data_IF_448531059558
#
_entry.id   IF_448531059558
#
_cell.length_a   1.000
_cell.length_b   1.000
_cell.length_c   1.000
_cell.angle_alpha   90.00
_cell.angle_beta   90.00
_cell.angle_gamma   90.00
#
_symmetry.space_group_name_H-M   'P 1'
#
loop_
_entity.id
_entity.type
_entity.pdbx_description
1 polymer ?
#
# COMPACT_ATOMS: atom_id res chain seq x y z
N UNK A 1 -39.03 19.71 -26.71
CA UNK A 1 -39.16 20.31 -25.65
C UNK A 1 -37.32 19.43 -25.64
N UNK A 2 -37.06 21.07 -25.38
CA UNK A 2 -35.24 20.48 -24.84
C UNK A 2 -35.24 19.46 -23.42
N UNK A 3 -34.01 18.93 -23.90
CA UNK A 3 -34.00 18.43 -22.42
C UNK A 3 -32.58 19.19 -21.98
N UNK A 4 -32.71 19.06 -20.52
CA UNK A 4 -32.14 19.96 -19.56
C UNK A 4 -30.53 18.89 -19.56
N UNK A 5 -29.33 19.59 -19.64
CA UNK A 5 -27.76 19.15 -19.78
C UNK A 5 -27.36 19.77 -18.86
N UNK A 6 -26.34 19.43 -17.73
CA UNK A 6 -25.64 19.71 -16.73
C UNK A 6 -24.32 19.72 -17.42
N UNK A 7 -23.80 20.82 -17.67
CA UNK A 7 -22.63 20.68 -17.99
C UNK A 7 -21.34 21.51 -17.18
N UNK A 8 -20.28 20.69 -16.98
CA UNK A 8 -19.69 20.97 -15.74
C UNK A 8 -18.17 21.73 -16.62
N UNK A 9 -17.32 22.37 -15.67
CA UNK A 9 -16.02 23.17 -16.58
C UNK A 9 -15.06 22.86 -15.48
N UNK A 10 -14.13 21.71 -15.39
CA UNK A 10 -13.19 21.30 -14.88
C UNK A 10 -11.66 21.97 -15.09
N UNK A 11 -11.12 22.73 -14.35
CA UNK A 11 -9.58 22.93 -14.47
C UNK A 11 -9.09 22.51 -13.15
N UNK A 12 -7.38 22.33 -13.30
CA UNK A 12 -6.25 21.94 -12.03
C UNK A 12 -6.11 23.41 -11.83
N UNK A 13 -6.49 23.01 -10.42
CA UNK A 13 -6.30 24.32 -9.82
C UNK A 13 -7.51 25.17 -9.44
N UNK A 14 -8.71 25.17 -9.80
CA UNK A 14 -10.28 25.52 -9.88
C UNK A 14 -11.27 24.56 -9.50
N UNK A 15 -12.29 25.11 -8.63
CA UNK A 15 -13.38 24.37 -8.28
C UNK A 15 -14.13 24.08 -9.32
N UNK A 16 -14.70 22.65 -9.89
CA UNK A 16 -15.34 22.40 -10.94
C UNK A 16 -16.81 23.16 -10.67
N UNK A 17 -17.39 23.89 -11.84
CA UNK A 17 -18.53 24.80 -12.18
C UNK A 17 -19.47 24.10 -13.46
N UNK A 18 -20.87 23.94 -12.49
CA UNK A 18 -21.50 23.38 -12.88
C UNK A 18 -22.84 24.26 -13.53
N UNK A 19 -23.43 24.17 -14.77
CA UNK A 19 -24.61 25.01 -15.14
C UNK A 19 -25.18 24.40 -16.18
N UNK A 20 -26.78 24.32 -15.48
CA UNK A 20 -27.82 24.20 -16.12
C UNK A 20 -28.40 24.09 -17.55
N UNK A 21 -27.99 23.41 -18.36
CA UNK A 21 -28.99 24.30 -19.86
C UNK A 21 -29.72 23.71 -20.59
N UNK A 22 -30.79 24.51 -21.35
CA UNK A 22 -31.43 23.49 -21.99
C UNK A 22 -31.44 24.04 -23.46
N UNK A 23 -31.13 22.85 -24.28
CA UNK A 23 -30.81 23.26 -25.82
C UNK A 23 -32.37 23.19 -26.41
N UNK A 24 -32.18 24.18 -27.30
CA UNK A 24 -33.44 24.36 -28.41
C UNK A 24 -32.73 23.72 -29.58
N UNK A 25 -33.34 23.04 -30.18
CA UNK A 25 -33.00 22.65 -32.02
C UNK A 25 -32.59 23.93 -32.68
N UNK A 26 -31.49 23.95 -33.27
CA UNK A 26 -31.09 25.09 -33.94
C UNK A 26 -30.44 25.77 -33.27
N UNK A 27 -30.13 26.39 -32.41
CA UNK A 27 -29.61 27.11 -31.63
C UNK A 27 -28.30 26.91 -30.96
N UNK A 28 -27.26 28.00 -30.94
CA UNK A 28 -26.20 28.02 -30.60
C UNK A 28 -26.40 28.31 -29.07
N UNK A 29 -25.94 27.96 -27.96
CA UNK A 29 -26.11 28.84 -26.78
C UNK A 29 -24.64 28.59 -26.10
N UNK A 30 -24.27 29.93 -26.35
CA UNK A 30 -23.00 30.39 -25.28
C UNK A 30 -23.05 30.07 -23.80
N UNK A 31 -21.70 29.69 -23.42
CA UNK A 31 -21.71 29.60 -22.11
C UNK A 31 -20.09 29.86 -21.24
N UNK A 32 -20.60 30.85 -20.07
CA UNK A 32 -19.31 31.30 -19.77
C UNK A 32 -19.21 30.60 -18.32
N UNK A 33 -17.82 29.78 -18.36
CA UNK A 33 -18.06 29.82 -16.39
C UNK A 33 -16.81 30.53 -15.93
N UNK A 34 -16.83 31.32 -14.59
CA UNK A 34 -16.13 31.56 -13.86
C UNK A 34 -15.87 30.78 -12.92
N UNK A 35 -14.64 30.22 -13.33
CA UNK A 35 -14.16 29.18 -12.46
C UNK A 35 -13.11 29.90 -11.07
N UNK A 36 -13.82 29.40 -9.51
CA UNK A 36 -13.18 29.48 -8.55
C UNK A 36 -11.43 29.50 -7.87
N UNK A 37 -10.65 29.97 -7.82
CA UNK A 37 -9.49 29.27 -7.77
C UNK A 37 -9.61 28.43 -6.45
N UNK A 38 -9.62 26.77 -6.39
CA UNK A 38 -8.95 26.05 -5.62
C UNK A 38 -7.61 26.25 -5.00
N UNK A 39 -7.10 26.77 -4.37
CA UNK A 39 -5.07 26.25 -4.10
C UNK A 39 -5.51 24.64 -3.56
N UNK A 40 -5.07 24.56 -4.05
CA UNK A 40 -4.94 23.07 -4.17
C UNK A 40 -3.94 23.46 -3.32
N UNK A 41 -4.47 22.85 -1.60
CA UNK A 41 -3.29 23.37 -0.37
C UNK A 41 -2.21 22.00 -0.24
N UNK A 42 -1.50 21.98 -1.00
CA UNK A 42 -0.59 20.88 -1.31
C UNK A 42 0.02 20.14 0.11
N UNK A 43 -0.24 21.80 0.99
CA UNK A 43 0.51 21.62 2.14
C UNK A 43 -0.53 20.80 3.64
N UNK A 44 -1.40 20.69 3.48
CA UNK A 44 -2.27 19.95 3.94
C UNK A 44 -2.75 18.28 3.86
N UNK A 45 -1.46 17.95 3.57
CA UNK A 45 -0.90 16.25 3.66
C UNK A 45 -1.37 16.09 5.42
N UNK A 46 -2.40 15.74 5.96
CA UNK A 46 -2.58 15.24 6.80
C UNK A 46 -1.78 13.62 7.09
N UNK A 47 -0.92 13.65 8.41
CA UNK A 47 -0.12 12.81 9.07
C UNK A 47 -0.62 11.97 10.25
N UNK A 48 -0.25 10.65 10.67
CA UNK A 48 -0.69 10.21 11.67
C UNK A 48 0.39 9.22 12.66
N UNK A 49 1.08 10.71 12.76
CA UNK A 49 2.49 10.84 13.33
C UNK A 49 2.45 10.72 15.27
N UNK A 50 1.34 11.06 16.26
CA UNK A 50 1.02 11.05 17.02
C UNK A 50 -0.18 10.40 17.57
N UNK A 51 -0.83 9.33 16.69
CA UNK A 51 -2.14 8.76 16.60
C UNK A 51 -3.07 9.49 16.92
N UNK A 52 -2.88 10.70 16.00
CA UNK A 52 -4.08 11.56 15.79
C UNK A 52 -3.63 12.31 14.48
N UNK A 53 -4.69 12.35 13.47
CA UNK A 53 -3.98 13.21 12.51
C UNK A 53 -4.00 14.68 12.22
N UNK A 54 -2.43 14.72 12.00
CA UNK A 54 -1.98 16.32 12.41
C UNK A 54 -1.69 16.79 10.95
N UNK A 55 -1.80 17.89 10.71
CA UNK A 55 -1.07 18.30 9.19
C UNK A 55 0.33 18.60 9.38
N UNK A 56 0.95 17.40 8.32
CA UNK A 56 2.59 17.65 8.38
C UNK A 56 3.53 19.32 8.91
N UNK A 57 2.83 19.99 8.39
CA UNK A 57 3.43 21.09 8.55
C UNK A 57 4.11 21.46 10.22
N UNK A 58 3.16 21.14 10.93
CA UNK A 58 2.64 21.27 12.46
C UNK A 58 3.53 20.07 13.17
N UNK A 59 3.44 18.90 12.79
CA UNK A 59 4.31 17.99 13.42
C UNK A 59 5.96 18.19 13.68
N UNK A 60 6.25 18.12 14.86
CA UNK A 60 7.82 18.58 14.85
C UNK A 60 8.66 16.75 14.70
N UNK A 61 7.94 16.21 13.92
CA UNK A 61 8.70 14.71 13.44
C UNK A 61 9.15 14.96 12.11
N UNK A 62 10.04 15.15 11.46
CA UNK A 62 10.16 14.41 10.19
C UNK A 62 9.67 13.22 9.83
N UNK A 63 8.66 13.49 8.53
CA UNK A 63 7.59 12.36 8.42
C UNK A 63 7.71 12.27 6.55
N UNK A 64 8.24 11.41 5.84
CA UNK A 64 8.48 11.70 4.68
C UNK A 64 6.90 10.89 4.23
N UNK A 65 6.55 10.53 3.16
CA UNK A 65 5.32 10.33 2.88
C UNK A 65 5.77 9.51 1.23
N UNK A 66 5.46 8.65 1.00
CA UNK A 66 5.24 7.27 0.11
C UNK A 66 3.65 7.00 -0.03
N UNK A 67 3.60 7.62 -1.38
CA UNK A 67 1.53 7.61 -1.87
C UNK A 67 1.76 6.21 -2.18
N UNK A 68 0.21 6.36 -2.97
CA UNK A 68 -0.40 4.82 -3.60
C UNK A 68 0.79 4.98 -5.19
N UNK A 69 0.66 6.15 -5.89
CA UNK A 69 1.47 6.61 -7.23
C UNK A 69 2.65 6.05 -7.26
N UNK A 70 3.42 6.11 -6.24
CA UNK A 70 4.67 5.71 -6.45
C UNK A 70 4.78 4.43 -6.62
N UNK A 71 4.12 3.49 -5.97
CA UNK A 71 4.18 2.18 -6.07
C UNK A 71 3.55 1.37 -6.86
N UNK A 72 2.64 2.36 -7.68
CA UNK A 72 1.86 2.26 -9.20
C UNK A 72 3.21 2.38 -10.11
N UNK A 73 3.71 3.30 -10.22
CA UNK A 73 4.74 3.93 -10.75
C UNK A 73 6.05 2.92 -10.90
N UNK A 74 6.38 2.22 -9.60
CA UNK A 74 7.53 1.44 -9.53
C UNK A 74 7.22 -0.43 -10.17
N UNK A 75 6.00 -0.09 -10.12
CA UNK A 75 5.43 -1.51 -10.00
C UNK A 75 5.58 -2.65 -9.16
N UNK A 76 5.33 -1.77 -7.60
CA UNK A 76 5.71 -2.27 -6.69
C UNK A 76 4.79 -3.44 -6.10
N UNK A 77 4.95 -4.76 -5.70
CA UNK A 77 3.89 -5.87 -5.35
C UNK A 77 4.11 -5.79 -3.55
N UNK A 78 4.52 -5.23 -3.36
CA UNK A 78 4.88 -5.47 -1.99
C UNK A 78 5.33 -3.61 -0.95
N UNK A 79 4.94 -4.23 0.16
CA UNK A 79 5.48 -2.56 0.92
C UNK A 79 7.13 -2.65 0.80
N UNK A 80 7.74 -3.90 1.01
CA UNK A 80 9.17 -4.11 0.86
C UNK A 80 10.08 -3.32 -0.94
N UNK A 81 9.19 -3.57 -1.44
CA UNK A 81 9.35 -2.89 -3.03
C UNK A 81 9.17 -1.06 -3.06
N UNK A 82 8.18 -0.94 -2.51
CA UNK A 82 8.59 0.98 -2.14
C UNK A 82 9.38 1.43 -1.34
N UNK A 83 9.63 0.73 0.17
CA UNK A 83 10.49 1.18 0.16
C UNK A 83 11.58 1.25 0.31
N UNK A 84 11.94 0.54 -0.69
CA UNK A 84 13.43 0.65 -1.38
C UNK A 84 13.58 2.21 -1.82
N UNK A 85 12.66 2.51 -2.43
CA UNK A 85 12.62 3.90 -2.92
C UNK A 85 12.69 5.03 -1.66
N UNK A 86 12.78 5.13 -0.77
CA UNK A 86 12.78 5.93 0.19
C UNK A 86 14.39 6.35 0.74
N UNK A 87 14.76 7.71 0.94
CA UNK A 87 16.36 8.01 1.20
C UNK A 87 16.14 7.72 2.86
N UNK A 88 17.07 7.57 2.91
CA UNK A 88 17.50 7.01 4.72
C UNK A 88 17.05 5.49 5.06
N UNK A 89 16.01 4.81 4.25
CA UNK A 89 15.80 3.78 4.08
C UNK A 89 16.20 2.53 3.78
N UNK A 90 16.72 1.56 4.17
CA UNK A 90 17.28 0.28 3.40
C UNK A 90 16.95 -1.23 3.42
N UNK A 91 15.91 -1.69 2.30
CA UNK A 91 15.26 -2.92 2.25
C UNK A 91 17.05 -3.75 2.17
N UNK A 92 16.65 -4.85 2.86
CA UNK A 92 18.33 -6.01 2.94
C UNK A 92 17.31 -7.19 2.94
N UNK A 93 17.82 -8.09 2.46
CA UNK A 93 17.39 -9.44 1.98
C UNK A 93 18.22 -10.11 2.86
N UNK A 94 18.23 -10.16 4.10
CA UNK A 94 19.30 -11.07 4.99
C UNK A 94 19.51 -12.31 4.66
N UNK A 95 18.82 -13.41 4.04
CA UNK A 95 18.87 -14.50 4.32
C UNK A 95 18.48 -14.74 2.62
N UNK A 96 19.54 -15.50 1.65
CA UNK A 96 19.11 -16.34 0.36
C UNK A 96 17.94 -17.22 0.23
N UNK A 97 18.02 -18.45 1.41
CA UNK A 97 17.32 -19.28 1.49
C UNK A 97 16.04 -19.09 2.06
N UNK A 98 15.72 -18.12 3.10
CA UNK A 98 14.75 -18.53 3.77
C UNK A 98 13.92 -16.92 3.03
N UNK A 99 14.57 -16.01 2.21
CA UNK A 99 13.85 -14.62 1.63
C UNK A 99 13.31 -13.64 3.02
N UNK A 100 14.21 -14.30 3.90
CA UNK A 100 14.72 -12.72 5.09
C UNK A 100 14.63 -11.30 4.66
N UNK A 101 13.18 -10.35 4.29
CA UNK A 101 13.80 -9.46 4.84
C UNK A 101 13.37 -8.33 5.35
N UNK A 102 14.32 -7.44 5.57
CA UNK A 102 14.67 -6.39 6.81
C UNK A 102 14.81 -5.13 6.52
N UNK A 103 13.99 -3.97 7.30
CA UNK A 103 14.31 -2.78 7.12
C UNK A 103 15.49 -2.18 8.05
N UNK A 104 15.74 -1.20 7.49
CA UNK A 104 17.07 -0.37 7.92
C UNK A 104 16.60 1.17 8.14
N UNK A 105 16.38 1.83 8.98
CA UNK A 105 16.32 3.19 9.18
C UNK A 105 17.34 3.96 9.99
N UNK A 106 18.48 4.78 8.71
CA UNK A 106 19.46 5.39 9.16
C UNK A 106 20.28 4.43 9.87
N UNK A 107 20.56 3.25 9.37
CA UNK A 107 21.39 2.47 9.38
C UNK A 107 21.62 1.32 10.57
N UNK A 108 19.98 1.27 11.23
CA UNK A 108 20.01 1.11 12.40
C UNK A 108 19.05 -0.40 11.99
N UNK A 109 19.65 -1.22 12.94
CA UNK A 109 18.87 -2.49 12.10
C UNK A 109 17.70 -3.22 12.53
N UNK A 110 17.09 -3.45 11.55
CA UNK A 110 15.21 -3.91 11.76
C UNK A 110 14.79 -3.93 12.51
N UNK A 111 14.95 -4.48 13.99
CA UNK A 111 14.35 -5.00 14.93
C UNK A 111 14.39 -3.30 15.97
N UNK A 112 14.86 -2.19 15.67
CA UNK A 112 14.55 -1.15 16.02
C UNK A 112 14.04 -0.58 15.35
N UNK A 113 13.05 -0.66 13.93
CA UNK A 113 12.14 0.32 13.10
C UNK A 113 10.90 -0.48 13.44
N UNK A 114 9.85 0.38 14.21
CA UNK A 114 8.62 -0.16 14.45
C UNK A 114 7.41 -0.24 13.54
N UNK A 115 7.05 -1.42 12.86
CA UNK A 115 6.44 -1.09 11.79
C UNK A 115 4.69 -1.03 12.25
N UNK A 116 3.79 -0.14 11.75
CA UNK A 116 2.49 0.17 12.20
C UNK A 116 1.50 -0.20 10.53
N UNK A 117 0.15 -0.78 11.12
CA UNK A 117 -0.57 -0.75 10.09
C UNK A 117 -1.98 0.30 10.76
N UNK A 118 -2.82 1.16 10.49
CA UNK A 118 -3.68 2.42 10.55
C UNK A 118 -3.26 2.75 11.88
N UNK A 119 -1.53 2.92 12.68
CA UNK A 119 -1.15 2.99 14.06
C UNK A 119 -1.55 2.61 15.10
N UNK A 120 -1.52 1.05 14.27
CA UNK A 120 -1.64 0.28 15.23
C UNK A 120 -0.03 -1.22 15.34
N UNK A 121 0.43 -0.99 16.17
CA UNK A 121 1.70 -1.83 16.12
C UNK A 121 0.98 -3.34 15.25
N UNK A 122 2.35 -3.70 14.17
CA UNK A 122 1.64 -5.20 13.69
C UNK A 122 2.77 -6.40 15.24
N UNK A 123 1.78 -7.00 15.81
CA UNK A 123 2.52 -7.86 16.75
C UNK A 123 2.25 -9.30 15.78
N UNK A 124 3.61 -9.75 15.48
CA UNK A 124 4.09 -11.43 15.01
C UNK A 124 5.18 -11.38 14.93
N UNK A 125 6.27 -12.53 15.70
CA UNK A 125 7.38 -12.68 15.81
C UNK A 125 7.64 -12.71 13.79
N UNK A 126 6.90 -12.73 13.26
CA UNK A 126 7.01 -13.30 12.34
C UNK A 126 6.77 -12.27 10.80
N UNK A 127 6.28 -10.84 11.70
CA UNK A 127 6.23 -9.62 11.10
C UNK A 127 7.19 -8.71 11.04
N UNK A 128 8.49 -9.43 11.60
CA UNK A 128 9.67 -8.82 11.68
C UNK A 128 10.89 -9.27 10.97
N UNK A 129 10.33 -10.46 10.46
CA UNK A 129 11.47 -10.99 9.35
C UNK A 129 10.69 -11.28 8.13
N UNK A 130 8.99 -11.56 8.11
CA UNK A 130 8.60 -12.04 6.74
C UNK A 130 7.42 -10.35 6.13
N UNK A 131 7.00 -9.98 7.17
CA UNK A 131 5.98 -9.25 6.85
C UNK A 131 5.71 -8.21 5.75
N UNK A 132 7.17 -7.38 5.38
CA UNK A 132 7.43 -6.84 4.82
C UNK A 132 6.91 -6.89 2.85
N UNK A 133 6.94 -8.63 3.31
CA UNK A 133 6.82 -8.70 1.34
C UNK A 133 5.52 -9.08 1.98
N UNK A 134 4.84 -9.31 2.88
CA UNK A 134 3.49 -9.95 3.09
C UNK A 134 2.34 -8.93 3.03
N UNK A 135 2.92 -7.28 3.22
CA UNK A 135 2.08 -5.93 3.13
C UNK A 135 1.82 -5.70 1.10
N UNK A 136 0.64 -6.03 1.28
CA UNK A 136 0.27 -5.50 -0.78
C UNK A 136 0.28 -4.56 -0.83
N UNK A 137 0.82 -3.97 -1.68
CA UNK A 137 1.02 -3.04 -2.74
C UNK A 137 -0.47 -2.28 -2.68
N UNK A 138 -1.66 -3.15 -3.30
CA UNK A 138 -2.92 -2.58 -3.70
C UNK A 138 -3.93 -2.31 -2.31
N UNK A 139 -2.95 -2.80 -1.00
CA UNK A 139 -4.23 -2.07 0.12
C UNK A 139 -4.09 -0.58 0.11
N UNK A 140 -2.32 -0.58 0.17
CA UNK A 140 -2.20 1.08 0.47
C UNK A 140 -2.09 2.10 -0.25
N UNK A 141 -2.68 3.41 0.73
CA UNK A 141 -3.06 4.45 0.19
C UNK A 141 -1.74 5.47 0.72
N UNK A 142 -0.87 5.03 1.95
CA UNK A 142 0.18 6.02 1.62
C UNK A 142 0.92 5.28 2.88
N UNK A 143 2.11 5.37 2.71
CA UNK A 143 3.33 4.99 4.03
C UNK A 143 3.92 6.00 4.65
N UNK A 144 3.79 6.35 5.45
CA UNK A 144 4.52 7.59 6.71
C UNK A 144 5.52 6.65 7.05
N UNK A 145 6.57 7.49 6.87
CA UNK A 145 8.44 7.09 7.65
C UNK A 145 8.72 8.00 8.42
N UNK A 146 8.57 8.11 9.86
CA UNK A 146 9.14 8.82 10.88
C UNK A 146 10.50 8.14 11.03
N UNK A 147 11.58 9.13 10.91
CA UNK A 147 12.93 8.67 11.33
C UNK A 147 13.32 9.33 12.69
N UNK A 148 13.84 8.78 13.76
CA UNK A 148 14.27 8.87 14.78
C UNK A 148 13.19 8.44 15.74
N UNK A 149 13.89 8.69 17.28
CA UNK A 149 13.58 8.14 17.87
C UNK A 149 11.78 8.28 18.49
N UNK A 150 11.07 7.22 18.22
CA UNK A 150 9.62 7.74 18.42
C UNK A 150 8.92 6.49 19.99
N UNK A 151 10.04 5.77 20.70
CA UNK A 151 9.35 4.96 21.87
C UNK A 151 8.63 5.24 22.32
N UNK A 152 8.44 6.60 23.11
CA UNK A 152 7.58 7.25 24.03
C UNK A 152 5.76 7.19 23.07
N UNK A 153 5.71 6.71 22.09
CA UNK A 153 4.33 7.12 21.29
C UNK A 153 3.99 5.53 20.70
N UNK A 154 5.21 5.15 20.47
CA UNK A 154 4.86 3.70 19.16
C UNK A 154 5.37 2.58 20.05
N UNK A 155 6.33 1.84 21.19
CA UNK A 155 6.79 1.34 21.69
C UNK A 155 8.34 0.99 21.61
N UNK A 156 8.87 0.16 22.37
CA UNK A 156 10.57 -0.12 22.49
C UNK A 156 11.23 -0.12 21.27
N UNK A 157 10.70 -1.04 20.07
CA UNK A 157 11.19 -0.81 18.89
C UNK A 157 11.20 0.38 17.96
N UNK A 158 10.60 1.67 18.30
CA UNK A 158 10.64 2.46 17.50
C UNK A 158 12.15 3.32 18.16
N UNK A 159 13.13 2.81 17.74
CA UNK A 159 14.38 3.65 18.36
C UNK A 159 14.64 4.04 16.95
N UNK A 160 15.01 3.39 15.77
CA UNK A 160 15.58 4.04 14.94
C UNK A 160 14.17 5.07 13.61
N UNK A 161 13.06 4.51 13.83
CA UNK A 161 11.95 5.13 13.23
C UNK A 161 10.85 4.40 13.44
N UNK A 162 9.66 4.55 12.36
CA UNK A 162 8.47 4.25 12.52
C UNK A 162 8.17 4.11 10.87
N UNK A 163 7.59 3.63 10.59
CA UNK A 163 6.65 2.71 9.37
C UNK A 163 5.52 3.14 9.66
N UNK A 164 4.71 3.83 9.60
CA UNK A 164 3.21 3.53 9.65
C UNK A 164 2.66 3.52 8.10
N UNK A 165 1.73 2.64 8.04
CA UNK A 165 1.42 1.84 6.57
C UNK A 165 0.14 2.18 6.87
N UNK A 166 -0.80 3.32 6.08
CA UNK A 166 -2.41 3.35 6.15
C UNK A 166 -3.24 2.92 4.94
N UNK A 167 -3.88 2.13 5.14
CA UNK A 167 -4.85 1.58 4.36
C UNK A 167 -5.90 2.44 3.54
N UNK A 168 -6.20 2.46 2.50
CA UNK A 168 -7.08 2.57 1.60
C UNK A 168 -8.29 2.92 2.04
N UNK A 169 -9.04 3.56 2.23
CA UNK A 169 -10.35 3.86 2.76
C UNK A 169 -11.79 3.85 1.88
N UNK A 170 -13.06 3.28 1.85
CA UNK A 170 -13.94 3.41 0.75
C UNK A 170 -13.89 4.46 0.71
N UNK A 171 -13.78 5.33 0.29
CA UNK A 171 -14.66 6.79 0.01
C UNK A 171 -15.47 6.93 -1.33
N UNK A 172 -15.35 6.40 -2.27
CA UNK A 172 -16.12 5.85 -3.74
C UNK A 172 -16.76 4.59 -3.85
N UNK A 173 -17.56 4.04 -5.40
CA UNK A 173 -17.60 3.19 -5.65
C UNK A 173 -17.07 2.70 -6.82
N UNK A 174 -16.24 1.95 -6.94
CA UNK A 174 -14.90 1.31 -7.84
C UNK A 174 -14.63 -0.24 -7.42
N UNK A 175 -14.03 -0.44 -8.41
CA UNK A 175 -13.71 -1.53 -8.56
C UNK A 175 -12.21 -1.77 -9.50
N UNK A 176 -11.09 -2.27 -9.58
CA UNK A 176 -10.05 -2.75 -9.78
C UNK A 176 -9.44 -4.26 -10.25
N UNK A 177 -9.03 -4.57 -11.42
CA UNK A 177 -8.22 -5.80 -11.12
C UNK A 177 -6.92 -5.64 -12.20
N UNK A 178 -6.05 -6.08 -11.05
CA UNK A 178 -4.90 -5.92 -12.31
C UNK A 178 -3.98 -7.49 -12.00
N UNK A 179 -3.14 -7.62 -13.12
CA UNK A 179 -2.07 -8.12 -13.35
C UNK A 179 -0.93 -8.04 -13.45
N UNK A 180 0.31 -8.26 -13.02
CA UNK A 180 1.58 -8.35 -12.75
C UNK A 180 2.79 -9.39 -13.46
N UNK A 181 3.22 -9.40 -14.67
CA UNK A 181 4.14 -10.96 -14.87
C UNK A 181 5.54 -10.13 -14.47
N UNK A 182 6.22 -10.16 -13.84
CA UNK A 182 7.81 -10.27 -14.03
C UNK A 182 8.73 -11.27 -14.57
N UNK A 183 10.02 -11.07 -15.27
CA UNK A 183 10.87 -11.77 -15.36
C UNK A 183 11.86 -11.68 -14.43
N UNK A 184 12.30 -12.57 -13.44
CA UNK A 184 13.44 -12.90 -12.25
C UNK A 184 14.97 -13.33 -13.67
N UNK A 185 15.82 -12.66 -13.50
CA UNK A 185 17.40 -12.80 -13.68
C UNK A 185 17.35 -13.19 -15.42
N UNK A 186 16.43 -13.09 -16.48
CA UNK A 186 16.23 -13.79 -17.84
C UNK A 186 16.92 -15.22 -18.04
N UNK A 187 16.12 -15.83 -16.37
CA UNK A 187 16.33 -17.08 -16.26
C UNK A 187 14.90 -18.02 -16.68
N UNK A 188 13.83 -17.91 -17.21
CA UNK A 188 13.32 -18.43 -17.05
C UNK A 188 12.00 -18.45 -16.14
N UNK A 189 12.67 -17.97 -14.58
CA UNK A 189 12.32 -17.66 -13.42
C UNK A 189 11.40 -16.07 -13.45
N UNK A 190 10.29 -16.50 -13.20
CA UNK A 190 8.81 -15.22 -12.92
C UNK A 190 8.25 -15.21 -11.86
N UNK A 191 7.87 -13.81 -11.36
CA UNK A 191 7.01 -13.37 -10.75
C UNK A 191 5.47 -13.08 -11.15
N UNK A 192 4.47 -13.72 -10.45
CA UNK A 192 3.06 -12.99 -11.36
C UNK A 192 2.39 -13.16 -10.31
N UNK A 193 1.85 -11.70 -10.29
CA UNK A 193 0.97 -11.08 -9.12
C UNK A 193 -0.48 -10.49 -9.43
N UNK A 194 -1.17 -10.98 -8.81
CA UNK A 194 -2.83 -10.87 -9.42
C UNK A 194 -3.29 -10.35 -8.24
N UNK A 195 -3.81 -8.97 -8.35
CA UNK A 195 -4.76 -8.04 -7.03
C UNK A 195 -6.19 -7.65 -7.92
N UNK A 196 -6.93 -7.77 -7.03
CA UNK A 196 -8.15 -7.30 -6.45
C UNK A 196 -8.40 -6.40 -5.85
N UNK A 197 -9.13 -5.07 -6.18
CA UNK A 197 -9.79 -4.37 -5.30
C UNK A 197 -11.10 -4.04 -5.75
N UNK A 198 -12.21 -3.71 -4.38
CA UNK A 198 -13.25 -2.69 -5.11
C UNK A 198 -13.70 -1.90 -3.70
N UNK A 199 -14.22 -1.25 -4.17
CA UNK A 199 -14.88 0.07 -2.56
C UNK A 199 -16.39 0.13 -3.30
N UNK A 200 -16.92 0.19 -2.15
CA UNK A 200 -18.42 0.28 -2.17
C UNK A 200 -18.77 1.35 -1.09
N UNK A 201 -19.64 2.71 -1.49
CA UNK A 201 -19.99 3.67 -0.45
C UNK A 201 -21.38 3.87 -0.57
N UNK A 202 -22.43 4.01 0.81
CA UNK A 202 -23.57 4.06 0.29
C UNK A 202 -23.74 5.57 -0.12
N UNK A 203 -24.98 6.10 -0.63
CA UNK A 203 -25.61 7.13 -1.24
C UNK A 203 -25.54 8.46 0.01
N UNK A 204 -25.44 8.11 1.40
CA UNK A 204 -25.20 9.16 2.16
C UNK A 204 -23.70 9.18 2.68
N UNK A 205 -23.17 8.72 2.55
CA UNK A 205 -21.29 8.19 2.56
C UNK A 205 -21.39 7.99 4.20
N UNK A 206 -22.97 7.41 5.06
CA UNK A 206 -22.57 6.72 6.29
C UNK A 206 -22.23 5.29 6.71
N UNK A 207 -22.13 4.58 5.86
CA UNK A 207 -21.34 3.46 5.41
C UNK A 207 -20.70 3.04 4.18
N UNK A 208 -19.57 2.28 4.51
CA UNK A 208 -19.02 1.66 3.26
C UNK A 208 -18.19 0.97 3.45
N UNK A 209 -17.72 -0.41 2.17
CA UNK A 209 -16.76 -1.45 2.80
C UNK A 209 -15.81 -1.38 1.25
N UNK A 210 -14.59 -1.46 1.71
CA UNK A 210 -13.22 -1.91 0.89
C UNK A 210 -12.64 -3.33 0.99
N UNK A 211 -12.70 -4.15 -0.01
CA UNK A 211 -12.19 -5.11 -0.30
C UNK A 211 -11.10 -5.16 -0.94
N UNK A 212 -9.56 -6.17 -0.74
CA UNK A 212 -8.32 -6.06 -1.42
C UNK A 212 -8.38 -7.74 -1.45
N UNK A 213 -7.72 -7.99 -2.75
CA UNK A 213 -7.44 -9.44 -2.66
C UNK A 213 -5.49 -9.53 -3.36
N UNK A 214 -4.56 -10.42 -2.71
CA UNK A 214 -3.80 -10.40 -3.35
C UNK A 214 -3.12 -12.13 -3.88
N UNK A 215 -3.15 -12.72 -4.96
CA UNK A 215 -2.49 -14.10 -5.63
C UNK A 215 -1.22 -13.56 -5.89
N UNK A 216 -0.23 -13.96 -5.49
CA UNK A 216 1.54 -13.85 -6.32
C UNK A 216 1.84 -15.59 -5.94
N UNK A 217 2.72 -15.51 -7.16
CA UNK A 217 3.39 -16.62 -6.97
C UNK A 217 4.43 -16.15 -7.65
N UNK A 218 5.89 -16.81 -6.77
CA UNK A 218 7.52 -16.59 -7.71
C UNK A 218 8.42 -17.58 -7.61
N UNK A 219 8.68 -18.06 -8.69
CA UNK A 219 9.53 -18.93 -8.63
C UNK A 219 10.41 -19.22 -8.26
N UNK A 220 11.25 -19.95 -7.36
CA UNK A 220 12.68 -19.95 -7.31
C UNK A 220 13.48 -19.76 -8.22
N UNK A 221 15.08 -18.90 -7.64
CA UNK A 221 15.83 -18.43 -8.77
C UNK A 221 16.99 -18.23 -8.27
N UNK A 222 17.63 -19.17 -8.77
CA UNK A 222 19.13 -19.52 -9.32
C UNK A 222 19.96 -18.64 -9.73
N UNK A 223 21.23 -17.86 -9.33
CA UNK A 223 21.28 -16.75 -10.22
C UNK A 223 22.57 -17.06 -10.71
N UNK A 224 23.32 -18.18 -10.36
CA UNK A 224 24.98 -18.61 -10.17
C UNK A 224 25.19 -20.17 -10.91
N UNK A 225 24.05 -20.78 -10.51
CA UNK A 225 23.80 -21.89 -11.44
C UNK A 225 24.40 -23.10 -10.47
N UNK A 226 25.00 -22.56 -8.78
CA UNK A 226 24.86 -23.56 -8.40
C UNK A 226 24.29 -24.49 -7.45
N UNK A 227 22.92 -24.52 -7.55
CA UNK A 227 22.08 -25.33 -7.54
C UNK A 227 21.15 -24.64 -6.21
N UNK A 228 21.75 -23.47 -5.44
CA UNK A 228 20.73 -23.04 -4.59
C UNK A 228 20.38 -21.26 -4.88
N UNK A 229 19.07 -21.61 -4.11
CA UNK A 229 18.17 -20.11 -4.41
C UNK A 229 18.20 -19.23 -4.09
N UNK A 230 19.04 -17.51 -4.61
CA UNK A 230 19.25 -16.52 -4.07
C UNK A 230 17.93 -15.69 -3.93
N UNK A 231 16.55 -15.93 -4.43
CA UNK A 231 15.24 -16.03 -4.60
C UNK A 231 14.53 -16.83 -3.95
N UNK A 232 13.58 -17.44 -3.05
CA UNK A 232 12.89 -18.44 -2.82
C UNK A 232 11.88 -18.08 -3.53
N UNK A 233 11.29 -19.42 -3.87
CA UNK A 233 10.25 -19.76 -4.46
C UNK A 233 8.81 -19.38 -3.03
N UNK A 234 7.95 -18.40 -3.84
CA UNK A 234 6.92 -17.76 -2.98
C UNK A 234 5.47 -18.01 -3.31
N UNK A 235 4.71 -18.70 -2.31
CA UNK A 235 3.17 -18.62 -3.09
C UNK A 235 2.65 -17.67 -1.61
N UNK A 236 1.80 -16.28 -2.01
CA UNK A 236 1.28 -15.58 -1.17
C UNK A 236 -0.09 -15.88 -1.49
N UNK A 237 -1.14 -15.65 -0.34
CA UNK A 237 -2.56 -15.37 -0.99
C UNK A 237 -3.03 -14.40 0.39
N UNK A 238 -3.87 -13.42 -0.45
CA UNK A 238 -3.95 -12.48 0.70
C UNK A 238 -5.51 -12.06 0.56
N UNK A 239 -6.10 -11.84 1.57
CA UNK A 239 -7.68 -11.07 1.43
C UNK A 239 -7.28 -10.49 2.88
N UNK A 240 -8.23 -9.13 2.18
CA UNK A 240 -8.85 -8.23 3.34
C UNK A 240 -9.86 -7.17 2.89
N UNK A 241 -10.38 -6.68 4.14
CA UNK A 241 -11.50 -5.95 4.18
C UNK A 241 -11.73 -4.67 5.51
N UNK A 242 -11.79 -3.65 5.15
CA UNK A 242 -12.15 -2.59 5.75
C UNK A 242 -13.44 -2.01 5.30
N UNK A 243 -13.86 -2.13 6.96
CA UNK A 243 -15.74 -1.10 6.55
C UNK A 243 -15.76 -0.18 7.65
N UNK A 244 -16.59 0.10 7.15
CA UNK A 244 -16.96 1.48 8.86
C UNK A 244 -18.92 2.26 8.54
N UNK A 245 -18.64 2.25 9.98
CA UNK A 245 -20.43 2.79 9.73
C UNK A 245 -20.12 4.46 10.38
N UNK A 246 -20.78 4.94 9.78
CA UNK A 246 -21.28 6.53 11.31
C UNK A 246 -22.47 6.45 11.62
N UNK A 247 -22.07 6.34 12.66
CA UNK A 247 -23.45 6.20 13.75
C UNK A 247 -23.77 7.42 14.53
N UNK A 248 -22.70 8.43 14.30
CA UNK A 248 -23.47 10.20 14.42
C UNK A 248 -22.47 10.72 13.44
N UNK A 249 -22.31 12.32 13.45
CA UNK A 249 -21.27 13.19 13.04
C UNK A 249 -20.00 12.89 13.75
N UNK A 250 -20.31 12.68 14.76
CA UNK A 250 -19.55 12.73 15.87
C UNK A 250 -18.44 11.13 16.41
N UNK A 251 -19.02 10.36 15.81
CA UNK A 251 -18.52 8.72 15.97
C UNK A 251 -18.77 7.92 14.49
N UNK A 252 -17.36 7.01 14.40
CA UNK A 252 -17.79 6.35 13.48
C UNK A 252 -16.79 4.95 14.22
N UNK A 253 -17.63 3.46 13.39
CA UNK A 253 -17.29 2.73 14.06
C UNK A 253 -16.90 1.69 12.82
N UNK A 254 -15.25 0.96 12.93
CA UNK A 254 -14.79 0.55 11.60
C UNK A 254 -14.21 -1.10 12.42
N UNK A 255 -14.48 -1.74 11.38
CA UNK A 255 -14.16 -3.15 10.99
C UNK A 255 -13.38 -3.24 9.87
N UNK A 256 -12.32 -4.18 10.58
CA UNK A 256 -10.67 -4.29 9.73
C UNK A 256 -10.92 -6.12 9.30
N UNK A 257 -10.66 -6.57 8.38
CA UNK A 257 -10.19 -7.98 8.80
C UNK A 257 -9.14 -8.55 7.61
N UNK A 258 -7.86 -8.69 8.17
CA UNK A 258 -6.91 -9.43 7.37
C UNK A 258 -6.41 -10.82 7.47
N UNK A 259 -6.15 -11.27 6.48
CA UNK A 259 -6.12 -12.80 6.13
C UNK A 259 -4.76 -12.80 5.34
N UNK A 260 -3.78 -13.39 5.44
CA UNK A 260 -2.53 -14.21 4.75
C UNK A 260 -2.24 -15.53 4.81
N UNK A 261 -2.11 -16.11 3.85
CA UNK A 261 -1.66 -17.30 3.83
C UNK A 261 0.02 -17.79 2.69
N UNK A 262 0.96 -17.89 3.38
CA UNK A 262 2.53 -17.90 2.50
C UNK A 262 2.43 -19.22 2.56
N UNK A 263 3.08 -19.78 1.49
CA UNK A 263 4.41 -20.57 1.79
C UNK A 263 5.35 -19.83 0.93
N UNK A 264 6.68 -20.89 1.37
CA UNK A 264 7.74 -19.59 0.90
C UNK A 264 8.90 -21.14 1.15
N UNK A 265 9.89 -21.52 0.22
CA UNK A 265 11.02 -22.24 0.13
C UNK A 265 11.99 -21.75 -0.95
N UNK A 266 13.31 -22.05 0.11
CA UNK A 266 14.52 -21.99 -0.30
C UNK A 266 15.48 -22.84 -0.30
N UNK A 267 16.82 -22.81 -0.34
CA UNK A 267 17.76 -23.89 -0.80
C UNK A 267 18.09 -24.18 -2.30
N UNK A 268 18.43 -25.69 -2.18
CA UNK A 268 18.53 -26.65 -3.27
C UNK A 268 17.52 -27.76 -3.34
N UNK A 269 17.26 -28.38 -4.77
CA UNK A 269 16.73 -29.32 -5.00
C UNK A 269 15.12 -28.96 -4.69
N UNK A 270 14.67 -27.83 -5.29
CA UNK A 270 13.43 -27.26 -5.12
C UNK A 270 12.39 -28.37 -5.88
N UNK A 271 12.65 -29.06 -6.46
CA UNK A 271 11.98 -30.10 -7.66
C UNK A 271 11.96 -31.10 -6.15
N UNK A 272 12.39 -31.42 -5.29
CA UNK A 272 12.17 -32.97 -3.99
C UNK A 272 11.37 -32.62 -2.72
N UNK A 273 11.21 -33.12 -2.28
CA UNK A 273 10.84 -33.22 -1.20
C UNK A 273 11.24 -32.12 -0.11
N UNK A 274 10.93 -31.46 0.57
CA UNK A 274 11.98 -30.37 1.94
C UNK A 274 13.15 -31.31 2.82
N UNK A 275 12.91 -32.49 2.88
CA UNK A 275 13.14 -33.47 3.86
C UNK A 275 14.11 -34.53 3.33
N UNK A 276 14.42 -34.59 1.96
CA UNK A 276 14.92 -34.50 0.93
C UNK A 276 16.29 -34.04 -0.03
N UNK A 277 16.13 -32.27 0.56
CA UNK A 277 17.17 -31.83 -0.14
C UNK A 277 18.12 -31.41 0.70
N UNK A 278 19.33 -31.19 0.42
CA UNK A 278 20.94 -31.30 1.60
C UNK A 278 20.65 -29.90 2.54
N UNK A 279 20.09 -28.50 1.58
CA UNK A 279 19.73 -27.32 2.78
C UNK A 279 18.25 -27.17 1.93
N UNK A 280 17.87 -26.19 3.35
CA UNK A 280 16.34 -26.06 2.30
C UNK A 280 15.79 -25.11 3.59
N UNK A 281 14.80 -24.40 3.66
CA UNK A 281 13.85 -23.41 4.55
C UNK A 281 12.78 -23.66 4.02
N UNK A 282 11.64 -23.67 4.62
CA UNK A 282 10.42 -23.36 4.39
C UNK A 282 9.58 -23.62 5.68
N UNK A 283 8.56 -22.13 5.23
CA UNK A 283 7.73 -21.77 6.14
C UNK A 283 6.43 -21.80 5.19
#
# INVERSE_FOLDING_TARGET
>A
MGRPLTIVAQSIGYKPAEQIVTLSGNSTTELNFELEEQAVDVDKVVVEVDRNSVIRKETPSLVNILNSKLFERTNAVCLADGLSFQPGVRVEDGCQNCGFTQVRINGLDGHYSQILLDSRPLFSALNGVYGLEQIPANMIERVEVIRGGGSALFGASAIGGTINIITKEPLRNWAEIGHTIMSVGCSGAYDNNSTINASLVSKNHKAGIYVYGQNRFRSGYDHDGDSYTELPELHNQMFGMRSFLRTSDHSKLTLEYHGINEFRRGGNRLDLPAHEANITEQT
#
